data_IF_315422250701
#
_entry.id   IF_315422250701
#
_cell.length_a   1.000
_cell.length_b   1.000
_cell.length_c   1.000
_cell.angle_alpha   90.00
_cell.angle_beta   90.00
_cell.angle_gamma   90.00
#
_symmetry.space_group_name_H-M   'P 1'
#
loop_
_entity.id
_entity.type
_entity.pdbx_description
1 polymer ?
#
# COMPACT_ATOMS: atom_id res chain seq x y z
N UNK A 1 -13.56 -12.99 -17.73
CA UNK A 1 -13.83 -12.00 -16.70
C UNK A 1 -13.78 -12.59 -15.56
N UNK A 2 -12.56 -12.94 -14.33
CA UNK A 2 -12.38 -13.86 -13.71
C UNK A 2 -12.91 -13.56 -12.60
N UNK A 3 -14.06 -13.94 -12.04
CA UNK A 3 -15.09 -13.62 -11.14
C UNK A 3 -14.10 -13.47 -9.41
N UNK A 4 -14.50 -13.06 -8.66
CA UNK A 4 -13.71 -12.98 -7.39
C UNK A 4 -14.18 -14.44 -6.86
N UNK A 5 -13.80 -15.27 -6.63
CA UNK A 5 -13.99 -16.32 -5.51
C UNK A 5 -14.13 -16.12 -4.44
N UNK A 6 -15.59 -16.21 -3.53
CA UNK A 6 -16.32 -15.73 -2.31
C UNK A 6 -15.02 -16.98 -1.36
N UNK A 7 -14.43 -16.30 -0.19
CA UNK A 7 -13.94 -16.83 0.59
C UNK A 7 -12.78 -17.48 0.89
N UNK A 8 -12.08 -16.87 -0.85
CA UNK A 8 -10.29 -16.84 -0.52
C UNK A 8 -10.08 -15.68 0.47
N UNK A 9 -8.89 -16.09 1.49
CA UNK A 9 -8.02 -15.40 2.76
C UNK A 9 -7.63 -13.62 1.68
N UNK A 10 -7.71 -12.79 1.97
CA UNK A 10 -6.89 -11.59 1.25
C UNK A 10 -5.58 -11.71 1.58
N UNK A 11 -5.03 -12.48 0.04
CA UNK A 11 -3.06 -12.41 0.42
C UNK A 11 -2.66 -11.87 -0.74
N UNK A 12 -1.93 -11.22 -0.66
CA UNK A 12 -0.03 -10.10 -1.37
C UNK A 12 0.85 -11.44 -1.53
N UNK A 13 1.41 -11.87 -2.22
CA UNK A 13 2.49 -12.52 -2.08
C UNK A 13 3.65 -11.27 -2.73
N UNK A 14 4.37 -10.55 -2.25
CA UNK A 14 5.61 -9.61 -2.03
C UNK A 14 6.61 -10.87 -3.10
N UNK A 15 7.41 -9.77 -3.72
CA UNK A 15 8.74 -10.58 -4.15
C UNK A 15 10.02 -10.90 -3.14
N UNK A 16 10.03 -9.78 -1.90
CA UNK A 16 10.60 -10.04 -0.83
C UNK A 16 9.70 -9.80 0.34
N UNK A 17 9.85 -10.47 1.48
CA UNK A 17 9.52 -10.57 2.74
C UNK A 17 8.11 -11.40 2.92
N UNK A 18 7.77 -11.47 3.60
CA UNK A 18 6.33 -11.96 4.21
C UNK A 18 5.23 -11.82 3.25
N UNK A 19 4.00 -12.97 2.83
CA UNK A 19 2.95 -12.33 2.35
C UNK A 19 1.81 -11.34 3.40
N UNK A 20 1.44 -10.34 2.77
CA UNK A 20 0.59 -9.62 3.52
C UNK A 20 -0.83 -9.50 2.31
N UNK A 21 -1.79 -8.49 2.88
CA UNK A 21 -3.26 -8.12 3.07
C UNK A 21 -2.78 -6.59 1.31
N UNK A 22 -3.96 -6.43 0.63
CA UNK A 22 -4.31 -5.72 -0.03
C UNK A 22 -4.56 -4.19 0.27
N UNK A 23 -4.62 -3.77 1.82
CA UNK A 23 -4.10 -3.02 2.53
C UNK A 23 -2.92 -2.45 2.82
N UNK A 24 -2.00 -3.43 3.43
CA UNK A 24 -0.40 -3.51 3.03
C UNK A 24 0.17 -3.19 2.15
N UNK A 25 -0.02 -3.57 1.13
CA UNK A 25 0.23 -3.55 -0.78
C UNK A 25 0.05 -1.55 -0.64
N UNK A 26 -1.14 -1.49 -0.38
CA UNK A 26 -1.65 -0.13 -0.90
C UNK A 26 -1.05 1.13 0.16
N UNK A 27 -0.89 0.93 1.34
CA UNK A 27 -0.34 1.56 1.72
C UNK A 27 1.11 1.88 1.44
N UNK A 28 2.11 1.06 1.55
CA UNK A 28 3.44 1.09 0.69
C UNK A 28 3.56 1.61 -0.39
N UNK A 29 2.96 1.53 -1.62
CA UNK A 29 3.32 1.93 -2.80
C UNK A 29 1.97 3.54 -2.86
N UNK A 30 1.59 3.63 -2.02
CA UNK A 30 0.31 5.03 -2.27
C UNK A 30 1.16 5.72 -1.47
N UNK A 31 1.78 6.00 -0.33
CA UNK A 31 2.40 6.43 0.79
C UNK A 31 2.83 7.27 0.22
N UNK A 32 3.67 7.07 -1.09
CA UNK A 32 4.85 7.90 -1.89
C UNK A 32 3.83 8.87 -2.92
N UNK A 33 2.57 8.91 -2.89
CA UNK A 33 1.77 9.77 -3.78
C UNK A 33 1.39 11.07 -3.16
N UNK A 34 2.45 12.05 -3.19
CA UNK A 34 2.17 13.25 -1.80
C UNK A 34 0.81 14.38 -2.76
N UNK A 35 0.59 13.76 -3.72
CA UNK A 35 -0.58 14.84 -4.95
C UNK A 35 -1.46 14.30 -4.48
N UNK A 36 -2.98 14.76 -3.71
CA UNK A 36 -4.02 14.49 -3.70
C UNK A 36 -4.63 13.73 -5.01
N UNK A 37 -4.58 14.38 -6.19
CA UNK A 37 -5.01 14.05 -6.98
C UNK A 37 -4.79 13.06 -8.05
N UNK A 38 -3.32 13.04 -7.69
CA UNK A 38 -2.93 11.64 -8.00
C UNK A 38 -3.14 10.63 -7.37
N UNK A 39 -3.00 10.85 -6.08
CA UNK A 39 -3.16 9.81 -5.17
C UNK A 39 -4.72 8.89 -5.56
N UNK A 40 -5.74 9.46 -5.94
CA UNK A 40 -6.98 9.03 -6.73
C UNK A 40 -6.91 8.06 -7.76
N UNK A 41 -5.40 8.12 -8.23
CA UNK A 41 -5.23 7.21 -9.18
C UNK A 41 -3.98 5.83 -9.02
N UNK A 42 -3.98 5.95 -7.67
CA UNK A 42 -3.37 4.74 -7.24
C UNK A 42 -3.98 3.61 -7.21
N UNK A 43 -3.42 1.82 -7.11
CA UNK A 43 -4.29 1.03 -7.15
C UNK A 43 -5.26 0.79 -6.13
N UNK A 44 -5.99 -0.05 -6.02
CA UNK A 44 -6.98 -0.57 -5.16
C UNK A 44 -7.50 0.83 -3.98
N UNK A 45 -8.13 1.48 -4.81
CA UNK A 45 -9.28 2.55 -4.23
C UNK A 45 -9.63 2.52 -3.27
N UNK A 46 -10.75 1.02 -3.62
CA UNK A 46 -11.97 0.47 -2.85
C UNK A 46 -11.61 0.26 -2.09
N UNK A 47 -11.96 1.33 -0.54
CA UNK A 47 -11.70 0.86 0.74
C UNK A 47 -12.34 -0.71 1.03
N UNK A 48 -13.81 -0.62 0.78
CA UNK A 48 -14.52 -2.21 1.15
C UNK A 48 -13.74 -3.38 1.07
N UNK A 49 -13.40 -3.21 -0.73
CA UNK A 49 -12.31 -4.09 -1.10
C UNK A 49 -11.21 -4.75 -0.74
N UNK A 50 -10.21 -2.95 -0.67
CA UNK A 50 -9.04 -3.17 0.06
C UNK A 50 -8.86 -4.43 1.13
N UNK A 51 -9.48 -3.17 2.36
CA UNK A 51 -9.10 -3.20 3.54
C UNK A 51 -8.77 -2.22 4.01
N UNK A 52 -9.33 -2.20 5.62
CA UNK A 52 -8.45 -1.10 6.78
C UNK A 52 -6.55 -1.09 6.63
N UNK A 53 -5.90 0.10 6.48
CA UNK A 53 -4.77 -0.10 7.03
C UNK A 53 -4.78 -0.59 8.46
N UNK A 54 -3.86 -1.59 8.72
CA UNK A 54 -3.02 -1.99 9.63
C UNK A 54 -1.46 -0.97 10.17
N UNK A 55 -1.26 -0.98 11.46
CA UNK A 55 -0.24 -0.52 12.00
C UNK A 55 0.67 -1.56 11.43
N UNK A 56 2.13 -1.17 10.79
CA UNK A 56 2.72 -1.23 10.17
C UNK A 56 2.95 -2.24 8.23
N UNK A 57 1.23 -1.27 8.44
CA UNK A 57 1.50 -1.74 6.77
C UNK A 57 2.90 -0.56 6.07
N UNK A 58 2.32 0.60 6.03
CA UNK A 58 3.33 1.93 5.79
C UNK A 58 4.59 1.06 6.05
N UNK A 59 5.28 1.89 5.27
CA UNK A 59 6.74 2.08 5.58
C UNK A 59 7.48 3.16 6.64
N UNK A 60 8.42 3.08 7.31
CA UNK A 60 8.01 4.40 8.88
C UNK A 60 8.62 5.29 7.89
N UNK A 61 8.54 6.53 8.12
CA UNK A 61 8.90 8.14 7.38
C UNK A 61 10.44 7.81 7.22
N UNK A 62 11.16 8.09 6.14
CA UNK A 62 12.17 8.14 6.16
C UNK A 62 13.12 9.54 6.96
N UNK A 63 14.33 8.49 7.67
CA UNK A 63 14.81 9.57 8.43
C UNK A 63 15.13 10.60 7.72
N UNK A 64 15.83 11.56 8.50
CA UNK A 64 15.88 13.51 7.60
C UNK A 64 17.37 13.12 7.47
N UNK A 65 17.70 13.41 6.07
CA UNK A 65 18.94 13.49 5.33
C UNK A 65 19.50 14.73 5.56
N UNK A 66 20.44 15.63 6.00
CA UNK A 66 20.73 16.72 6.04
C UNK A 66 21.89 16.51 4.77
N UNK A 67 21.24 17.25 3.75
CA UNK A 67 22.65 17.14 2.41
C UNK A 67 23.36 18.76 2.86
N UNK A 68 23.27 19.29 3.32
CA UNK A 68 24.43 20.06 3.91
C UNK A 68 24.59 21.28 2.49
N UNK A 69 23.86 22.10 2.98
CA UNK A 69 23.52 23.52 1.85
C UNK A 69 25.58 23.57 1.25
N UNK A 70 25.64 23.43 -0.12
CA UNK A 70 26.40 23.70 -0.95
C UNK A 70 26.90 25.48 -1.21
#
# INVERSE_FOLDING_TARGET
MIAAAPGRPDLVQFSNGPQGSRSKLWSRVCQYVTDPERRRLCINQDSDRRGSEQPGDAFPDAPSIDLGNA
#
